data_IF_269552250602
#
_entry.id   IF_269552250602
#
_cell.length_a   1.000
_cell.length_b   1.000
_cell.length_c   1.000
_cell.angle_alpha   90.00
_cell.angle_beta   90.00
_cell.angle_gamma   90.00
#
_symmetry.space_group_name_H-M   'P 1'
#
loop_
_entity.id
_entity.type
_entity.pdbx_description
1 polymer ?
#
# COMPACT_ATOMS: atom_id res chain seq x y z
N UNK A 1 -12.80 17.40 27.29
CA UNK A 1 -12.88 16.10 27.47
C UNK A 1 -14.00 15.27 27.15
N UNK A 2 -15.13 15.59 26.61
CA UNK A 2 -16.25 14.89 26.85
C UNK A 2 -16.76 14.56 24.97
N UNK A 3 -16.28 15.09 23.88
CA UNK A 3 -16.67 14.72 22.43
C UNK A 3 -16.40 13.75 21.71
N UNK A 4 -14.92 13.75 21.92
CA UNK A 4 -13.83 12.77 21.64
C UNK A 4 -14.23 11.23 21.68
N UNK A 5 -14.48 11.25 23.13
CA UNK A 5 -15.32 10.00 23.99
C UNK A 5 -16.01 9.41 23.32
N UNK A 6 -17.53 10.27 23.03
CA UNK A 6 -18.90 10.17 22.67
C UNK A 6 -18.63 9.57 21.22
N UNK A 7 -17.44 9.99 20.13
CA UNK A 7 -17.59 9.33 18.84
C UNK A 7 -16.61 8.05 18.79
N UNK A 8 -15.65 7.86 19.75
CA UNK A 8 -14.97 6.83 20.13
C UNK A 8 -16.06 5.41 20.33
N UNK A 9 -16.48 5.54 21.30
CA UNK A 9 -18.08 4.76 21.73
C UNK A 9 -19.39 4.45 20.84
N UNK A 10 -19.36 5.95 20.10
CA UNK A 10 -19.73 5.19 19.02
C UNK A 10 -19.50 4.56 17.58
N UNK A 11 -18.29 4.81 17.50
CA UNK A 11 -17.77 3.35 16.43
C UNK A 11 -17.64 2.54 17.26
N UNK A 12 -17.25 1.91 18.46
CA UNK A 12 -17.67 0.90 18.76
C UNK A 12 -18.55 -0.21 18.97
N UNK A 13 -19.70 0.93 19.23
CA UNK A 13 -21.28 0.11 19.13
C UNK A 13 -21.29 -0.02 17.91
N UNK A 14 -21.15 0.39 17.24
CA UNK A 14 -21.46 0.17 15.06
C UNK A 14 -20.65 -0.91 14.77
N UNK A 15 -19.32 -1.66 15.60
CA UNK A 15 -18.78 -3.02 15.33
C UNK A 15 -19.28 -3.53 15.26
N UNK A 16 -19.60 -4.93 14.41
CA UNK A 16 -19.81 -5.99 14.34
C UNK A 16 -18.85 -6.77 14.30
N UNK A 17 -18.15 -7.68 15.60
CA UNK A 17 -17.32 -7.95 16.18
C UNK A 17 -16.66 -9.16 15.16
N UNK A 18 -18.13 -9.86 14.74
CA UNK A 18 -17.88 -11.14 13.70
C UNK A 18 -17.32 -10.38 12.06
N UNK A 19 -17.42 -9.27 11.96
CA UNK A 19 -17.17 -8.49 10.26
C UNK A 19 -15.58 -8.34 10.67
N UNK A 20 -15.25 -7.62 11.93
CA UNK A 20 -14.11 -7.03 12.21
C UNK A 20 -12.79 -8.28 12.47
N UNK A 21 -13.39 -9.71 13.26
CA UNK A 21 -12.53 -10.88 13.50
C UNK A 21 -12.77 -11.06 11.81
N UNK A 22 -13.61 -11.50 10.76
CA UNK A 22 -13.20 -11.99 9.49
C UNK A 22 -12.14 -11.10 8.84
N UNK A 23 -12.23 -9.02 8.70
CA UNK A 23 -10.84 -8.66 8.36
C UNK A 23 -9.45 -9.24 8.74
N UNK A 24 -9.10 -9.42 10.46
CA UNK A 24 -8.57 -9.51 11.19
C UNK A 24 -7.61 -11.30 9.99
N UNK A 25 -8.69 -12.10 9.71
CA UNK A 25 -8.22 -13.45 9.83
C UNK A 25 -7.70 -13.28 8.37
N UNK A 26 -8.76 -12.38 7.38
CA UNK A 26 -7.98 -12.26 5.87
C UNK A 26 -6.99 -11.36 5.95
N UNK A 27 -6.67 -10.54 6.82
CA UNK A 27 -5.51 -9.34 6.83
C UNK A 27 -4.23 -10.49 7.27
N UNK A 28 -4.36 -11.65 7.64
CA UNK A 28 -3.01 -12.59 7.76
C UNK A 28 -2.38 -12.89 6.66
N UNK A 29 -2.92 -12.92 5.54
CA UNK A 29 -2.51 -13.19 4.29
C UNK A 29 -1.82 -12.34 3.78
N UNK A 30 -0.22 -12.76 2.85
CA UNK A 30 0.12 -11.94 2.57
C UNK A 30 1.37 -12.82 1.64
N UNK A 31 2.14 -12.11 1.14
CA UNK A 31 3.43 -12.57 -0.07
C UNK A 31 3.87 -14.01 0.28
N UNK A 32 4.26 -13.55 1.80
CA UNK A 32 5.02 -14.57 2.65
C UNK A 32 4.26 -16.02 3.33
N UNK A 33 3.13 -15.47 3.47
CA UNK A 33 2.18 -16.00 4.26
C UNK A 33 1.17 -16.43 3.74
N UNK A 34 1.52 -17.60 2.24
CA UNK A 34 0.31 -17.87 1.47
C UNK A 34 -0.90 -18.84 1.69
N UNK A 35 -0.60 -19.68 2.93
CA UNK A 35 -1.76 -20.08 3.45
C UNK A 35 -2.11 -20.17 5.19
N UNK A 36 -2.71 -20.48 6.18
CA UNK A 36 -2.90 -20.35 7.44
C UNK A 36 -3.62 -21.96 8.19
N UNK A 37 -3.51 -22.21 9.06
CA UNK A 37 -4.01 -23.34 9.60
C UNK A 37 -5.09 -22.59 10.50
N UNK A 38 -6.06 -23.13 11.06
CA UNK A 38 -6.79 -23.22 12.07
C UNK A 38 -5.98 -22.65 13.46
N UNK A 39 -4.92 -23.28 13.87
CA UNK A 39 -4.14 -23.13 14.91
C UNK A 39 -3.47 -21.77 15.12
N UNK A 40 -2.65 -21.16 13.73
CA UNK A 40 -2.13 -20.41 13.45
C UNK A 40 -2.88 -18.73 13.52
N UNK A 41 -4.08 -18.85 13.33
CA UNK A 41 -5.64 -18.47 13.40
C UNK A 41 -5.71 -17.95 14.71
N UNK A 42 -6.01 -19.01 15.57
CA UNK A 42 -6.07 -19.10 16.89
C UNK A 42 -4.72 -18.04 17.94
N UNK A 43 -3.67 -18.82 17.23
CA UNK A 43 -2.76 -18.07 17.64
C UNK A 43 -2.20 -16.71 17.62
N UNK A 44 -2.52 -16.04 16.33
CA UNK A 44 -2.51 -15.10 15.78
C UNK A 44 -3.44 -13.70 16.44
N UNK A 45 -4.65 -14.31 16.30
CA UNK A 45 -5.83 -13.36 17.45
C UNK A 45 -5.90 -13.61 18.05
N UNK A 46 -5.28 -14.40 19.37
CA UNK A 46 -5.64 -14.93 20.98
C UNK A 46 -7.06 -15.49 20.84
N UNK A 47 -7.68 -16.39 19.99
CA UNK A 47 -8.78 -16.75 20.23
C UNK A 47 -8.57 -18.39 20.25
N UNK A 48 -9.81 -18.97 20.89
CA UNK A 48 -9.66 -21.03 21.34
C UNK A 48 -9.35 -21.30 19.90
N UNK A 49 -8.89 -22.62 20.00
CA UNK A 49 -8.87 -23.23 18.65
C UNK A 49 -10.46 -23.33 17.89
N UNK A 50 -11.16 -23.70 18.77
CA UNK A 50 -12.74 -23.90 18.22
C UNK A 50 -13.42 -22.98 17.64
N UNK A 51 -13.11 -21.62 18.16
CA UNK A 51 -13.58 -20.29 17.69
C UNK A 51 -12.79 -20.25 16.10
N UNK A 52 -11.66 -19.91 16.18
CA UNK A 52 -11.00 -19.77 15.32
C UNK A 52 -11.25 -20.80 13.73
N UNK A 53 -11.50 -22.17 14.64
CA UNK A 53 -11.77 -23.29 13.22
C UNK A 53 -13.36 -22.95 12.68
N UNK A 54 -14.53 -22.55 13.69
CA UNK A 54 -15.34 -22.12 12.88
C UNK A 54 -15.71 -20.97 12.32
N UNK A 55 -14.35 -19.80 12.38
CA UNK A 55 -14.61 -18.74 11.77
C UNK A 55 -13.88 -19.50 10.33
N UNK A 56 -12.75 -19.71 9.98
CA UNK A 56 -12.11 -20.71 8.95
C UNK A 56 -13.45 -21.77 8.00
N UNK A 57 -13.89 -22.58 8.59
CA UNK A 57 -15.23 -23.09 8.22
C UNK A 57 -16.23 -22.24 7.39
N UNK A 58 -17.00 -21.10 8.03
CA UNK A 58 -17.31 -20.01 7.67
C UNK A 58 -17.32 -18.91 6.76
N UNK A 59 -15.80 -19.00 6.51
CA UNK A 59 -15.40 -18.19 5.78
C UNK A 59 -15.25 -18.98 4.27
N UNK A 60 -15.05 -20.22 4.40
CA UNK A 60 -15.14 -21.45 2.93
C UNK A 60 -16.43 -21.75 2.84
N UNK A 61 -17.12 -21.94 3.61
CA UNK A 61 -18.55 -21.67 2.91
C UNK A 61 -19.01 -20.50 2.06
N UNK A 62 -18.39 -19.70 3.12
CA UNK A 62 -18.76 -17.93 2.28
C UNK A 62 -17.97 -17.67 0.72
N UNK A 63 -16.76 -18.37 0.44
CA UNK A 63 -15.96 -18.63 -0.56
C UNK A 63 -14.87 -17.20 -0.04
N UNK A 64 -14.78 -17.28 0.97
CA UNK A 64 -13.59 -15.89 1.17
C UNK A 64 -12.61 -16.87 1.66
N UNK A 65 -12.35 -17.63 1.75
CA UNK A 65 -11.12 -19.22 1.96
C UNK A 65 -11.86 -20.48 1.43
N UNK A 66 -10.70 -20.75 1.01
CA UNK A 66 -10.73 -22.54 0.01
C UNK A 66 -9.58 -23.50 1.31
N UNK A 67 -10.09 -24.71 1.17
CA UNK A 67 -8.86 -25.41 1.42
C UNK A 67 -7.83 -25.61 0.80
N UNK A 68 -6.45 -25.87 0.96
CA UNK A 68 -5.69 -26.72 0.06
C UNK A 68 -5.89 -27.51 0.58
N UNK A 69 -4.77 -29.12 0.02
CA UNK A 69 -4.47 -30.48 -0.01
C UNK A 69 -3.85 -30.44 1.55
N UNK A 70 -3.18 -29.82 2.16
CA UNK A 70 -2.31 -29.92 3.13
C UNK A 70 -3.36 -29.74 4.33
N UNK A 71 -4.45 -29.35 3.89
CA UNK A 71 -5.39 -29.27 5.04
C UNK A 71 -5.56 -27.55 5.82
N UNK A 72 -4.70 -26.73 5.12
CA UNK A 72 -4.83 -25.51 5.45
C UNK A 72 -5.74 -24.60 4.89
N UNK A 73 -5.77 -23.02 4.95
CA UNK A 73 -6.70 -22.26 4.20
C UNK A 73 -5.85 -21.46 3.40
N UNK A 74 -6.52 -21.21 2.30
CA UNK A 74 -6.01 -19.96 1.34
C UNK A 74 -7.04 -19.19 1.08
N UNK A 75 -6.61 -17.51 0.31
CA UNK A 75 -7.54 -17.05 -0.43
C UNK A 75 -8.63 -17.66 -1.11
N UNK A 76 -9.41 -17.94 -0.93
CA UNK A 76 -11.00 -17.96 -1.71
C UNK A 76 -11.59 -17.43 -3.10
N UNK A 77 -12.13 -18.10 -3.57
CA UNK A 77 -12.72 -17.68 -5.09
C UNK A 77 -13.20 -16.34 -5.28
N UNK A 78 -14.36 -16.18 -3.81
CA UNK A 78 -14.77 -14.52 -3.75
C UNK A 78 -13.95 -13.57 -4.35
N UNK A 79 -12.61 -13.27 -2.86
CA UNK A 79 -11.69 -13.04 -2.73
C UNK A 79 -10.96 -12.62 -4.28
N UNK A 80 -10.92 -13.44 -5.15
CA UNK A 80 -10.28 -13.69 -6.60
C UNK A 80 -11.23 -12.38 -7.74
N UNK A 81 -12.43 -12.81 -7.64
CA UNK A 81 -13.33 -12.27 -8.14
C UNK A 81 -13.74 -10.54 -7.87
N UNK A 82 -13.44 -10.54 -6.53
CA UNK A 82 -13.64 -8.91 -5.93
C UNK A 82 -12.36 -8.52 -6.27
N UNK A 83 -11.54 -8.92 -5.96
CA UNK A 83 -10.04 -8.33 -6.31
C UNK A 83 -9.46 -7.95 -7.89
N UNK A 84 -9.97 -8.67 -8.85
CA UNK A 84 -10.21 -9.00 -10.50
C UNK A 84 -11.39 -7.83 -10.65
N UNK A 85 -12.05 -7.42 -10.37
CA UNK A 85 -13.15 -6.81 -10.50
C UNK A 85 -12.84 -5.15 -10.27
N UNK A 86 -12.03 -5.11 -8.75
CA UNK A 86 -11.51 -3.92 -8.28
C UNK A 86 -10.58 -3.01 -8.41
N UNK A 87 -9.81 -4.35 -9.38
CA UNK A 87 -8.26 -3.89 -10.43
C UNK A 87 -8.56 -3.31 -11.67
N UNK A 88 -9.54 -4.44 -12.28
CA UNK A 88 -9.55 -3.83 -13.48
C UNK A 88 -10.45 -2.34 -13.91
N UNK A 89 -11.77 -2.06 -12.85
CA UNK A 89 -11.66 -0.47 -12.86
C UNK A 89 -11.22 -0.08 -13.03
N UNK A 90 -10.01 0.15 -12.28
CA UNK A 90 -8.86 1.29 -11.89
C UNK A 90 -7.86 1.61 -13.40
N UNK A 91 -8.54 2.63 -14.19
CA UNK A 91 -7.49 2.93 -14.96
C UNK A 91 -6.05 3.41 -14.97
N UNK A 92 -5.83 3.50 -14.04
CA UNK A 92 -4.43 3.70 -13.68
C UNK A 92 -3.64 2.27 -14.15
N UNK A 93 -3.55 0.98 -14.14
CA UNK A 93 -3.16 -0.51 -13.70
C UNK A 93 -3.56 -0.78 -15.50
N UNK A 94 -4.23 -0.25 -16.14
CA UNK A 94 -4.24 -0.46 -17.62
C UNK A 94 -3.31 0.78 -18.33
N UNK A 95 -3.32 1.71 -18.27
CA UNK A 95 -2.34 2.75 -18.74
C UNK A 95 -0.68 2.86 -17.65
N UNK A 96 -0.38 2.96 -16.33
CA UNK A 96 0.76 2.53 -16.07
C UNK A 96 1.65 1.38 -16.52
N UNK A 97 1.75 0.32 -17.30
CA UNK A 97 2.53 -0.53 -17.30
C UNK A 97 3.82 0.14 -18.62
N UNK A 98 3.12 0.91 -19.72
CA UNK A 98 3.98 1.53 -20.75
C UNK A 98 4.56 2.31 -20.50
N UNK A 99 5.10 3.04 -19.12
CA UNK A 99 5.06 4.22 -18.24
C UNK A 99 6.40 3.47 -17.47
N UNK A 100 6.04 2.94 -16.62
CA UNK A 100 6.77 2.05 -15.78
C UNK A 100 7.97 1.13 -16.46
N UNK A 101 7.63 0.59 -17.47
CA UNK A 101 8.76 -0.05 -18.51
C UNK A 101 9.61 1.34 -19.28
N UNK A 102 9.05 2.13 -19.43
CA UNK A 102 9.86 3.49 -19.57
C UNK A 102 10.57 3.75 -18.56
N UNK A 103 10.04 3.75 -17.57
CA UNK A 103 10.94 4.68 -16.14
C UNK A 103 11.79 3.33 -15.83
N UNK A 104 11.91 2.36 -16.18
CA UNK A 104 12.50 1.56 -15.44
C UNK A 104 14.09 1.13 -16.05
N UNK A 105 13.87 1.10 -17.45
CA UNK A 105 14.81 1.32 -18.13
C UNK A 105 15.48 2.68 -18.45
N UNK A 106 15.11 3.53 -17.99
CA UNK A 106 15.40 5.45 -18.06
C UNK A 106 16.43 5.19 -16.42
N UNK A 107 15.83 4.44 -15.21
CA UNK A 107 16.75 5.09 -14.42
C UNK A 107 17.53 3.78 -13.69
N UNK A 108 17.29 2.40 -14.94
CA UNK A 108 17.83 1.22 -14.48
C UNK A 108 17.29 0.27 -13.31
N UNK A 109 16.26 0.88 -12.63
CA UNK A 109 15.63 0.30 -11.13
C UNK A 109 14.33 -0.15 -11.41
N UNK A 110 14.57 -1.41 -10.72
CA UNK A 110 12.61 -1.44 -10.84
C UNK A 110 11.50 -0.21 -10.54
N UNK A 111 10.76 -0.25 -11.27
CA UNK A 111 9.65 0.40 -11.22
C UNK A 111 8.34 -0.26 -10.34
N UNK A 112 8.02 0.85 -9.80
CA UNK A 112 6.95 -0.09 -8.70
C UNK A 112 5.52 0.82 -8.40
N UNK A 113 4.39 0.16 -8.92
CA UNK A 113 2.73 1.04 -9.00
C UNK A 113 2.22 0.06 -7.14
N UNK A 114 1.61 1.54 -6.38
CA UNK A 114 0.90 1.03 -5.74
C UNK A 114 -0.49 1.49 -5.45
N UNK A 115 -1.20 1.09 -4.89
CA UNK A 115 -2.66 1.14 -4.65
C UNK A 115 -2.81 1.66 -3.55
N UNK A 116 -4.09 2.64 -2.83
CA UNK A 116 -4.25 2.58 -1.40
C UNK A 116 -4.86 1.73 -1.07
N UNK A 117 -4.26 0.48 0.42
CA UNK A 117 -5.59 -0.40 0.84
C UNK A 117 -6.15 0.40 1.89
N UNK A 118 -5.86 -0.99 2.70
CA UNK A 118 -6.86 -0.82 4.21
C UNK A 118 -6.52 0.16 4.90
N UNK A 119 -4.42 0.01 5.20
CA UNK A 119 -4.38 0.34 6.23
C UNK A 119 -2.65 1.42 5.70
N UNK A 120 -2.71 1.05 4.36
CA UNK A 120 -1.39 1.51 3.58
C UNK A 120 -1.50 0.94 2.25
N UNK A 121 -0.38 1.58 1.23
CA UNK A 121 -0.04 0.86 0.10
C UNK A 121 0.12 -0.25 0.00
N UNK A 122 -0.67 -0.85 -1.29
CA UNK A 122 -0.24 -2.34 -1.22
C UNK A 122 0.36 -2.08 -2.88
N UNK A 123 1.20 -3.18 -3.03
CA UNK A 123 2.05 -3.16 -4.29
C UNK A 123 1.61 -4.07 -4.99
N UNK A 124 0.83 -2.89 -6.51
CA UNK A 124 -0.20 -3.53 -7.27
C UNK A 124 0.58 -4.28 -8.48
N UNK A 125 1.44 -3.60 -8.99
CA UNK A 125 2.27 -4.06 -10.07
C UNK A 125 3.95 -3.55 -9.37
N UNK A 126 4.57 -4.05 -10.18
CA UNK A 126 5.98 -4.20 -10.78
C UNK A 126 6.43 -4.34 -12.08
N UNK A 127 7.67 -3.57 -12.41
CA UNK A 127 8.43 -4.07 -13.30
C UNK A 127 9.69 -3.87 -13.03
N UNK A 128 10.91 -4.89 -13.40
CA UNK A 128 12.02 -4.99 -12.99
C UNK A 128 12.63 -5.02 -14.66
N UNK A 129 13.76 -4.24 -14.49
CA UNK A 129 14.91 -3.98 -15.63
C UNK A 129 15.44 -5.12 -15.90
N UNK A 130 15.35 -5.78 -16.88
CA UNK A 130 16.22 -7.43 -17.50
C UNK A 130 17.11 -7.24 -18.06
N UNK A 131 17.80 -5.99 -17.98
CA UNK A 131 19.31 -5.40 -18.27
C UNK A 131 19.84 -5.14 -16.90
N UNK A 132 19.69 -5.26 -15.54
CA UNK A 132 20.57 -5.38 -14.72
C UNK A 132 21.01 -6.45 -14.13
N UNK A 133 22.23 -6.57 -13.69
CA UNK A 133 22.57 -7.63 -13.10
C UNK A 133 22.18 -7.71 -11.57
N UNK A 134 21.95 -6.67 -10.47
CA UNK A 134 21.44 -6.49 -9.49
C UNK A 134 19.74 -5.97 -9.58
N UNK A 135 19.06 -6.68 -9.00
CA UNK A 135 17.60 -6.37 -8.92
C UNK A 135 17.05 -6.04 -7.18
N UNK A 136 16.66 -4.66 -7.23
CA UNK A 136 16.01 -5.36 -5.65
C UNK A 136 14.03 -4.46 -6.21
N UNK A 137 13.86 -5.80 -5.97
CA UNK A 137 12.73 -5.77 -6.11
C UNK A 137 11.32 -6.24 -4.95
N UNK A 138 10.32 -5.38 -5.37
CA UNK A 138 9.05 -6.12 -4.24
C UNK A 138 7.88 -6.93 -4.66
N UNK A 139 7.47 -7.62 -3.93
CA UNK A 139 6.60 -8.60 -4.30
C UNK A 139 4.90 -7.68 -4.36
N UNK A 140 4.45 -8.23 -5.98
CA UNK A 140 2.67 -7.90 -5.78
C UNK A 140 1.94 -8.43 -4.92
N UNK A 141 1.15 -7.97 -3.89
CA UNK A 141 0.06 -8.03 -3.09
C UNK A 141 1.22 -7.30 -1.59
N UNK A 142 2.20 -7.04 -1.56
CA UNK A 142 3.15 -6.30 -0.18
C UNK A 142 2.51 -5.29 0.37
N UNK A 143 2.08 -5.64 1.77
CA UNK A 143 1.74 -4.13 2.21
C UNK A 143 2.71 -3.11 2.52
N UNK A 144 2.61 -2.30 2.30
CA UNK A 144 4.00 -1.32 2.80
C UNK A 144 4.02 -0.53 4.09
N UNK A 145 5.01 -0.67 4.66
CA UNK A 145 4.85 -0.01 5.92
C UNK A 145 5.20 1.82 5.71
N UNK A 146 4.39 2.81 7.04
CA UNK A 146 4.12 3.79 7.32
C UNK A 146 5.48 4.93 6.66
N UNK A 147 6.55 4.39 7.05
CA UNK A 147 7.92 5.09 6.89
C UNK A 147 8.39 5.26 5.48
N UNK A 148 7.59 4.35 4.72
CA UNK A 148 7.87 4.07 2.76
C UNK A 148 8.01 5.14 2.27
N UNK A 149 8.46 5.50 1.39
CA UNK A 149 8.27 7.00 0.30
C UNK A 149 6.73 6.71 0.08
N UNK A 150 6.78 5.55 -0.56
CA UNK A 150 4.77 5.51 -1.40
C UNK A 150 3.90 5.65 0.05
N UNK A 151 4.23 5.46 0.81
CA UNK A 151 3.01 5.39 2.34
C UNK A 151 3.35 7.05 2.68
N UNK A 152 4.37 7.83 2.70
CA UNK A 152 4.57 8.88 3.17
C UNK A 152 3.41 10.07 1.70
N UNK A 153 3.57 9.54 0.66
CA UNK A 153 3.38 10.48 -0.66
C UNK A 153 1.39 9.82 -0.77
N UNK A 154 1.19 9.05 -0.23
CA UNK A 154 -0.35 9.07 0.16
C UNK A 154 -0.38 9.77 1.31
N UNK A 155 0.00 9.53 2.66
CA UNK A 155 -0.60 9.93 3.29
C UNK A 155 -0.70 11.54 3.26
N UNK A 156 0.27 12.56 2.39
CA UNK A 156 0.37 13.86 2.27
C UNK A 156 -0.74 14.11 1.29
N UNK A 157 -1.66 13.26 0.46
CA UNK A 157 -2.11 13.55 -0.86
C UNK A 157 -3.63 13.31 -0.57
N UNK A 158 -3.80 11.63 0.48
CA UNK A 158 -5.08 11.56 0.50
C UNK A 158 -6.44 12.40 0.87
N UNK A 159 -7.36 11.71 0.47
CA UNK A 159 -8.93 13.00 0.52
C UNK A 159 -8.99 12.83 1.88
N UNK A 160 -8.76 11.61 2.56
CA UNK A 160 -9.42 11.51 3.92
C UNK A 160 -8.15 11.64 4.77
N UNK A 161 -8.09 13.00 5.30
CA UNK A 161 -6.64 13.33 6.25
C UNK A 161 -7.03 13.08 7.49
N UNK A 162 -8.17 12.66 7.70
CA UNK A 162 -8.91 12.36 9.13
C UNK A 162 -8.23 11.20 9.29
N UNK A 163 -8.66 10.09 8.39
CA UNK A 163 -8.12 9.24 8.79
C UNK A 163 -6.23 8.55 8.23
N UNK A 164 -6.11 9.36 7.77
CA UNK A 164 -4.56 9.45 7.79
C UNK A 164 -3.90 9.80 8.84
N UNK A 165 -4.76 10.91 9.78
CA UNK A 165 -4.03 11.40 10.67
C UNK A 165 -4.33 10.24 12.12
N UNK A 166 -5.24 9.55 11.74
CA UNK A 166 -5.41 8.30 12.93
C UNK A 166 -4.35 7.43 12.53
N UNK A 167 -4.65 6.37 11.27
CA UNK A 167 -3.40 6.03 11.09
C UNK A 167 -1.98 6.22 11.44
N UNK A 168 -1.91 7.87 11.15
CA UNK A 168 -0.20 8.16 11.77
C UNK A 168 -0.19 8.06 13.33
N UNK A 169 -1.60 7.91 14.16
CA UNK A 169 -1.12 8.18 15.48
C UNK A 169 -1.38 6.50 16.15
N UNK A 170 -1.27 5.74 15.20
CA UNK A 170 -1.01 4.19 15.44
C UNK A 170 1.13 4.12 16.04
N UNK A 171 1.55 5.09 15.74
CA UNK A 171 3.09 5.53 16.09
C UNK A 171 2.77 6.36 17.25
N UNK A 172 3.91 6.70 18.24
CA UNK A 172 4.21 7.51 19.14
C UNK A 172 5.32 7.59 19.19
N UNK A 173 5.49 9.36 19.96
CA UNK A 173 7.04 9.69 20.31
C UNK A 173 7.50 10.47 19.08
N UNK A 174 9.20 10.01 19.05
CA UNK A 174 9.96 10.73 17.99
C UNK A 174 9.36 10.09 16.49
N UNK A 175 9.08 8.87 15.78
CA UNK A 175 8.84 8.43 14.84
C UNK A 175 7.46 9.22 14.30
N UNK A 176 6.48 9.71 15.21
CA UNK A 176 5.50 10.17 14.63
C UNK A 176 5.69 11.42 14.42
N UNK A 177 6.38 12.20 15.02
CA UNK A 177 6.66 13.37 15.00
C UNK A 177 7.81 13.77 13.48
N UNK A 178 8.52 12.42 13.34
CA UNK A 178 9.47 12.73 12.46
C UNK A 178 8.68 12.24 10.85
N UNK A 179 7.61 11.02 11.28
CA UNK A 179 6.70 10.89 9.90
C UNK A 179 5.83 11.69 9.74
N UNK A 180 5.11 12.99 10.63
CA UNK A 180 4.66 13.97 10.33
C UNK A 180 5.44 14.88 9.43
N UNK A 181 6.57 15.10 9.94
CA UNK A 181 7.45 16.60 9.44
C UNK A 181 7.88 15.85 8.05
N UNK A 182 8.07 14.79 7.41
CA UNK A 182 8.34 14.02 6.24
C UNK A 182 6.77 14.24 5.27
N UNK A 183 6.17 13.46 5.79
CA UNK A 183 4.44 13.97 5.11
C UNK A 183 4.35 15.51 4.52
N UNK A 184 4.65 16.26 5.76
CA UNK A 184 4.28 17.91 5.40
C UNK A 184 5.55 18.45 3.97
N UNK A 185 6.65 17.97 4.43
CA UNK A 185 7.97 18.12 3.61
C UNK A 185 7.18 17.56 2.13
N UNK A 186 6.87 16.18 2.08
CA UNK A 186 5.75 15.90 0.30
C UNK A 186 4.90 16.70 0.01
N UNK A 187 3.94 17.36 0.56
CA UNK A 187 3.45 18.30 -0.12
C UNK A 187 3.93 19.09 -0.49
N UNK A 188 4.94 19.73 -0.01
CA UNK A 188 5.76 21.21 -0.28
C UNK A 188 6.82 20.66 -1.72
N UNK A 189 7.52 19.75 -1.61
CA UNK A 189 7.85 18.84 -2.68
C UNK A 189 7.31 18.38 -4.08
N UNK A 190 6.26 17.50 -3.97
CA UNK A 190 5.60 16.86 -4.95
C UNK A 190 5.88 15.64 -4.77
N UNK A 191 7.39 14.80 -4.38
CA UNK A 191 7.54 13.72 -4.49
C UNK A 191 7.95 13.33 -2.63
N UNK A 192 8.60 11.89 -2.78
CA UNK A 192 9.75 11.47 -1.40
C UNK A 192 10.75 10.26 -2.28
N UNK A 193 11.79 10.30 -1.25
CA UNK A 193 12.99 9.70 -1.55
C UNK A 193 12.72 8.95 0.20
N UNK A 194 13.36 7.40 0.06
CA UNK A 194 13.15 7.40 1.66
C UNK A 194 14.51 6.25 1.61
N UNK A 195 14.90 5.44 2.71
CA UNK A 195 15.33 4.65 2.73
C UNK A 195 14.70 3.78 3.87
N UNK A 196 13.46 2.75 3.76
CA UNK A 196 12.82 2.30 4.99
C UNK A 196 13.35 0.90 5.45
N UNK A 197 14.39 0.48 4.11
CA UNK A 197 15.04 -0.92 4.42
C UNK A 197 16.35 -0.83 4.33
N UNK A 198 17.84 -0.94 5.34
CA UNK A 198 19.00 -0.88 5.30
C UNK A 198 19.34 -1.20 3.40
N UNK A 199 20.25 -0.36 3.24
CA UNK A 199 20.52 -0.62 1.37
C UNK A 199 19.48 -0.43 0.24
N UNK A 200 19.05 0.05 1.00
CA UNK A 200 17.61 -0.05 -0.35
C UNK A 200 16.97 1.46 -0.58
N UNK A 201 16.96 2.00 -1.45
CA UNK A 201 16.43 3.31 -1.79
C UNK A 201 15.08 3.06 -2.80
N UNK A 202 14.01 3.55 -1.91
CA UNK A 202 12.61 4.10 -3.01
C UNK A 202 12.77 5.48 -3.15
N UNK A 203 12.15 6.03 -4.74
CA UNK A 203 12.15 7.41 -4.59
C UNK A 203 10.33 7.40 -5.51
N UNK A 204 9.44 7.93 -4.80
CA UNK A 204 8.47 8.02 -5.36
C UNK A 204 7.51 9.00 -5.74
N UNK A 205 6.69 9.57 -6.31
CA UNK A 205 5.45 10.46 -6.55
C UNK A 205 4.13 10.04 -6.99
N UNK A 206 3.06 10.94 -6.66
CA UNK A 206 1.79 10.73 -6.50
C UNK A 206 1.26 10.88 -8.09
N UNK A 207 0.24 10.02 -8.14
CA UNK A 207 -0.64 9.99 -9.46
C UNK A 207 -1.91 10.26 -9.41
N UNK A 208 -2.49 11.29 -10.02
CA UNK A 208 -3.88 12.08 -9.89
C UNK A 208 -4.98 11.36 -11.14
N UNK A 209 -6.07 11.26 -10.36
CA UNK A 209 -7.02 11.26 -11.24
C UNK A 209 -8.26 12.28 -11.40
N UNK A 210 -9.23 12.20 -11.71
CA UNK A 210 -10.08 13.26 -11.88
C UNK A 210 -10.67 13.39 -9.76
N UNK A 211 -10.26 12.67 -8.96
CA UNK A 211 -10.75 12.49 -7.85
C UNK A 211 -9.56 12.38 -6.91
N UNK A 212 -8.26 12.99 -7.28
CA UNK A 212 -7.66 13.21 -6.53
C UNK A 212 -6.59 11.67 -6.73
N UNK A 213 -5.38 11.33 -5.35
CA UNK A 213 -4.35 10.44 -5.66
C UNK A 213 -4.83 9.46 -5.88
N UNK A 214 -4.77 8.60 -6.97
CA UNK A 214 -5.15 6.89 -7.28
C UNK A 214 -4.25 6.55 -7.29
N UNK A 215 -3.12 6.82 -7.44
CA UNK A 215 -1.79 5.88 -7.37
C UNK A 215 -0.54 6.49 -6.54
N UNK A 216 0.58 5.43 -6.72
CA UNK A 216 1.95 6.24 -6.24
C UNK A 216 3.00 5.61 -7.36
N UNK A 217 4.02 5.75 -8.31
CA UNK A 217 4.83 5.20 -8.75
C UNK A 217 6.26 5.50 -8.23
N UNK A 218 7.05 4.44 -8.19
CA UNK A 218 8.23 4.78 -7.33
C UNK A 218 9.51 3.65 -8.77
N UNK A 219 10.73 4.18 -8.05
CA UNK A 219 11.81 3.41 -8.65
C UNK A 219 12.33 3.05 -7.02
N UNK A 220 13.06 1.54 -7.20
CA UNK A 220 13.52 1.23 -6.02
C UNK A 220 14.66 0.17 -6.46
N UNK A 221 16.21 0.52 -5.83
CA UNK A 221 17.04 0.01 -6.39
C UNK A 221 18.08 0.35 -4.29
N UNK A 222 19.62 -0.46 -4.93
CA UNK A 222 20.09 0.07 -4.23
C UNK A 222 20.82 1.54 -3.80
N UNK A 223 21.37 1.53 -2.16
CA UNK A 223 21.72 2.74 -2.06
C UNK A 223 22.95 3.13 -2.85
N UNK A 224 23.49 2.65 -2.91
CA UNK A 224 24.89 3.06 -4.08
C UNK A 224 24.78 3.42 -5.43
N UNK A 225 23.62 3.14 -5.64
CA UNK A 225 23.11 3.36 -7.31
C UNK A 225 22.10 4.57 -7.56
N UNK A 226 21.31 4.31 -6.47
CA UNK A 226 19.95 5.33 -6.85
C UNK A 226 19.96 6.19 -5.10
N UNK A 227 20.25 7.28 -5.78
CA UNK A 227 20.43 8.44 -4.54
C UNK A 227 19.02 9.23 -4.12
N UNK A 228 18.90 9.84 -2.58
CA UNK A 228 18.25 10.72 -2.17
C UNK A 228 17.93 11.83 -2.31
N UNK A 229 18.96 12.10 -2.85
CA UNK A 229 18.72 13.98 -3.28
C UNK A 229 17.44 14.23 -4.24
N UNK A 230 17.06 15.45 -3.86
CA UNK A 230 16.13 16.02 -4.59
C UNK A 230 17.00 16.72 -6.03
N UNK A 231 17.59 16.72 -5.92
CA UNK A 231 18.46 17.07 -7.46
C UNK A 231 18.98 15.84 -8.23
N UNK A 232 18.35 14.33 -7.87
CA UNK A 232 19.01 13.17 -8.97
C UNK A 232 18.33 12.98 -10.06
N UNK A 233 18.90 12.93 -10.82
CA UNK A 233 18.01 13.02 -11.95
C UNK A 233 17.30 11.66 -12.22
N UNK A 234 17.51 10.67 -11.48
CA UNK A 234 16.21 9.85 -11.13
C UNK A 234 14.85 10.32 -10.69
N UNK A 235 14.95 11.02 -9.75
CA UNK A 235 13.71 11.68 -9.03
C UNK A 235 12.73 12.45 -10.65
N UNK A 236 13.98 13.46 -10.89
CA UNK A 236 13.31 14.05 -12.42
C UNK A 236 12.43 13.02 -13.31
N UNK A 237 13.12 11.74 -13.69
CA UNK A 237 12.66 11.22 -14.35
C UNK A 237 11.16 10.08 -13.18
N UNK A 238 10.93 10.31 -12.29
CA UNK A 238 9.73 9.54 -11.75
C UNK A 238 9.04 10.75 -11.90
N UNK A 239 9.19 11.71 -11.11
CA UNK A 239 8.04 12.80 -11.22
C UNK A 239 7.80 13.10 -12.69
N UNK A 240 8.09 13.37 -14.00
CA UNK A 240 7.90 13.10 -15.19
C UNK A 240 6.94 12.55 -15.59
N UNK A 241 7.18 11.11 -15.04
CA UNK A 241 6.72 9.82 -15.19
C UNK A 241 5.28 10.05 -14.99
N UNK A 242 5.51 10.54 -13.20
CA UNK A 242 4.18 10.54 -12.69
C UNK A 242 2.79 11.26 -13.43
N UNK A 243 3.66 12.46 -13.46
CA UNK A 243 3.04 13.66 -14.24
C UNK A 243 2.09 13.41 -16.01
N UNK A 244 2.95 12.88 -16.57
CA UNK A 244 2.29 12.16 -17.68
C UNK A 244 1.21 10.80 -17.48
N UNK A 245 1.24 10.45 -16.79
CA UNK A 245 -0.04 9.42 -16.03
C UNK A 245 -0.72 10.05 -16.05
N UNK A 246 -0.60 11.15 -15.08
CA UNK A 246 -1.55 11.73 -14.25
C UNK A 246 -2.76 12.98 -15.18
N UNK A 247 -1.71 13.03 -16.10
CA UNK A 247 -2.50 13.77 -17.78
C UNK A 247 -3.62 13.19 -17.84
N UNK A 248 -2.81 11.75 -18.56
CA UNK A 248 -3.50 10.72 -19.51
C UNK A 248 -4.77 9.91 -18.48
N UNK A 249 -5.02 10.03 -17.16
CA UNK A 249 -5.70 9.77 -15.85
C UNK A 249 -6.93 10.67 -16.28
N UNK A 250 -6.66 11.86 -17.19
CA UNK A 250 -7.58 13.41 -16.69
C UNK A 250 -7.36 14.31 -15.34
N UNK A 251 -6.05 13.77 -14.46
CA UNK A 251 -5.53 14.67 -13.31
C UNK A 251 -5.24 15.29 -13.52
N UNK A 252 -5.12 16.41 -12.28
CA UNK A 252 -4.36 17.76 -11.93
C UNK A 252 -2.77 17.20 -11.24
N UNK A 253 -1.74 17.39 -11.33
CA UNK A 253 -0.35 17.20 -11.02
C UNK A 253 -0.60 18.26 -10.15
N UNK A 254 -1.06 18.29 -8.92
CA UNK A 254 -0.93 19.27 -7.51
C UNK A 254 0.38 19.10 -6.79
N UNK A 255 1.42 19.71 -6.41
CA UNK A 255 2.20 19.40 -5.22
C UNK A 255 1.81 20.50 -4.26
N UNK A 256 1.06 21.18 -4.03
CA UNK A 256 0.55 21.79 -2.76
C UNK A 256 -0.73 21.20 -2.47
N UNK A 257 -1.11 19.75 -2.66
CA UNK A 257 -1.94 19.42 -1.92
C UNK A 257 -3.49 19.86 -2.68
N UNK A 258 -4.56 19.14 -1.74
CA UNK A 258 -5.77 19.65 -1.79
C UNK A 258 -6.20 21.12 -1.35
N UNK A 259 -6.84 21.98 -2.58
CA UNK A 259 -7.51 22.69 -1.36
C UNK A 259 -8.81 22.33 -0.27
#
# INVERSE_FOLDING_TARGET
>A
MTSSKRAADRADQADIQAVSRVSQILSLFDPATLDVTAAQVAERLGLNRTTAYRYCTSLVAAGLLERNADGGYVPGGLLLQLGAFAIGHRRVINLAPRHMQALSRATQNSAVLCLWGLTGPVVSRVEENPSTIVVVSVRVGSHLPLDTAQSKVFLAYHADQLSMERLMATLSGPALDELRTEVARVREVGHCAAMSTPGVVAVAAPVFDEYGICATIAIVGPDNTLSMSDDAPELRVVVSTARELTKELGGHYRPDGPE
#
